data_IF_602164512067
#
_entry.id   IF_602164512067
#
_cell.length_a   1.000
_cell.length_b   1.000
_cell.length_c   1.000
_cell.angle_alpha   90.00
_cell.angle_beta   90.00
_cell.angle_gamma   90.00
#
_symmetry.space_group_name_H-M   'P 1'
#
loop_
_entity.id
_entity.type
_entity.pdbx_description
1 polymer ?
#
# COMPACT_ATOMS: atom_id res chain seq x y z
N UNK A 1 -8.77 -29.91 6.29
CA UNK A 1 -10.17 -28.90 6.98
C UNK A 1 -9.18 -27.96 7.60
N UNK A 2 -7.96 -28.10 7.54
CA UNK A 2 -6.70 -26.77 8.33
C UNK A 2 -6.92 -24.87 7.76
N UNK A 3 -7.06 -25.21 6.87
CA UNK A 3 -6.96 -24.38 5.89
C UNK A 3 -7.78 -23.40 5.67
N UNK A 4 -9.31 -23.05 5.95
CA UNK A 4 -9.79 -22.30 5.68
C UNK A 4 -9.84 -21.42 6.72
N UNK A 5 -9.49 -21.80 8.24
CA UNK A 5 -9.44 -20.84 9.12
C UNK A 5 -8.24 -20.42 8.93
N UNK A 6 -7.11 -20.84 8.76
CA UNK A 6 -5.85 -19.79 8.48
C UNK A 6 -6.19 -18.66 7.95
N UNK A 7 -6.96 -19.15 6.56
CA UNK A 7 -7.46 -17.69 5.53
C UNK A 7 -7.92 -16.83 5.81
N UNK A 8 -8.81 -16.78 6.70
CA UNK A 8 -10.07 -15.70 7.28
C UNK A 8 -9.16 -15.61 8.44
N UNK A 9 -8.48 -15.82 8.89
CA UNK A 9 -7.69 -15.10 10.13
C UNK A 9 -6.88 -14.37 9.82
N UNK A 10 -5.88 -14.88 8.24
CA UNK A 10 -5.03 -13.73 7.56
C UNK A 10 -6.05 -12.72 6.79
N UNK A 11 -7.31 -12.18 6.65
CA UNK A 11 -7.95 -11.76 6.35
C UNK A 11 -8.45 -10.61 7.27
N UNK A 12 -8.55 -11.28 8.65
CA UNK A 12 -8.62 -10.27 9.88
C UNK A 12 -8.23 -9.81 10.27
N UNK A 13 -6.06 -9.84 9.91
CA UNK A 13 -5.41 -9.42 10.55
C UNK A 13 -4.95 -8.44 9.71
N UNK A 14 -5.53 -8.93 8.25
CA UNK A 14 -4.61 -7.65 7.48
C UNK A 14 -6.01 -6.17 7.63
N UNK A 15 -7.06 -6.38 7.71
CA UNK A 15 -8.33 -5.29 7.76
C UNK A 15 -7.83 -5.04 9.39
N UNK A 16 -7.56 -5.75 10.87
CA UNK A 16 -7.14 -4.93 11.92
C UNK A 16 -5.76 -4.28 11.35
N UNK A 17 -4.94 -4.74 10.72
CA UNK A 17 -3.48 -3.74 10.72
C UNK A 17 -3.78 -2.94 9.59
N UNK A 18 -4.80 -2.85 8.46
CA UNK A 18 -5.40 -2.29 7.94
C UNK A 18 -5.98 -0.50 8.62
N UNK A 19 -6.70 -0.63 9.63
CA UNK A 19 -7.68 -0.09 10.66
C UNK A 19 -6.66 0.39 11.77
N UNK A 20 -6.04 -0.31 12.05
CA UNK A 20 -4.53 0.52 12.89
C UNK A 20 -3.97 1.33 12.43
N UNK A 21 -3.43 0.97 11.42
CA UNK A 21 -2.48 1.96 10.18
C UNK A 21 -3.37 3.46 9.73
N UNK A 22 -4.62 3.48 9.49
CA UNK A 22 -5.80 4.55 9.34
C UNK A 22 -5.74 5.26 10.50
N UNK A 23 -6.04 4.57 11.90
CA UNK A 23 -6.48 5.10 13.03
C UNK A 23 -4.84 5.83 13.41
N UNK A 24 -3.74 5.17 13.35
CA UNK A 24 -2.44 5.70 13.56
C UNK A 24 -2.16 6.89 12.74
N UNK A 25 -2.80 6.82 11.68
CA UNK A 25 -2.38 8.20 10.64
C UNK A 25 -3.12 9.47 10.86
N UNK A 26 -4.74 8.86 11.37
CA UNK A 26 -5.45 9.89 11.96
C UNK A 26 -4.73 10.76 13.55
N UNK A 27 -4.04 9.75 13.98
CA UNK A 27 -3.57 10.22 15.24
C UNK A 27 -2.24 11.27 15.19
N UNK A 28 -1.97 10.80 14.02
CA UNK A 28 -0.27 11.74 13.78
C UNK A 28 -1.00 12.74 13.35
N UNK A 29 -1.99 12.51 12.28
CA UNK A 29 -2.25 14.28 11.59
C UNK A 29 -3.32 15.26 13.08
N UNK A 30 -3.81 14.57 14.09
CA UNK A 30 -3.75 15.26 14.90
C UNK A 30 -3.00 15.88 16.54
N UNK A 31 -1.86 15.15 16.42
CA UNK A 31 -0.97 15.08 17.53
C UNK A 31 0.58 15.49 17.00
N UNK A 32 0.79 15.61 15.59
CA UNK A 32 2.10 16.07 14.86
C UNK A 32 1.62 17.03 13.74
N UNK A 33 2.37 18.12 13.59
CA UNK A 33 2.70 18.91 13.05
C UNK A 33 2.70 18.27 11.26
N UNK A 34 3.84 17.29 11.33
CA UNK A 34 4.81 16.93 10.33
C UNK A 34 3.77 16.08 8.94
N UNK A 35 2.69 15.51 9.80
CA UNK A 35 1.59 14.84 8.57
C UNK A 35 0.77 15.92 8.09
N UNK A 36 0.09 16.84 8.82
CA UNK A 36 -0.42 17.96 8.13
C UNK A 36 0.43 18.97 7.33
N UNK A 37 1.78 19.04 7.78
CA UNK A 37 2.36 19.85 6.75
C UNK A 37 2.74 18.96 5.29
N UNK A 38 3.21 17.56 5.38
CA UNK A 38 3.40 17.40 4.11
C UNK A 38 2.27 17.14 3.01
N UNK A 39 1.18 17.39 3.52
CA UNK A 39 -0.21 17.17 2.77
C UNK A 39 -0.81 18.26 2.58
N UNK A 40 -0.98 19.67 3.27
CA UNK A 40 -1.07 20.55 3.06
C UNK A 40 0.06 21.99 2.79
N UNK A 41 1.10 21.91 2.87
CA UNK A 41 2.03 22.63 2.48
C UNK A 41 2.38 23.85 3.66
N UNK A 42 3.17 23.29 4.57
CA UNK A 42 3.69 24.65 5.49
C UNK A 42 2.04 25.51 5.85
N UNK A 43 1.23 24.78 7.04
CA UNK A 43 0.13 25.28 7.15
C UNK A 43 0.32 26.40 8.11
N UNK A 44 -0.25 27.60 7.24
CA UNK A 44 -0.97 28.85 8.53
C UNK A 44 -1.57 28.55 9.68
N UNK A 45 -1.28 28.71 11.13
CA UNK A 45 -2.23 28.45 12.12
C UNK A 45 -3.97 28.05 12.21
N UNK A 46 -3.87 27.15 12.97
CA UNK A 46 -5.42 26.88 13.43
C UNK A 46 -6.45 27.44 13.72
N UNK A 47 -7.32 28.11 13.36
CA UNK A 47 -8.32 29.05 13.67
C UNK A 47 -9.51 28.34 14.43
N UNK A 48 -9.98 28.35 15.50
CA UNK A 48 -10.79 27.64 16.29
C UNK A 48 -11.93 28.92 16.56
N UNK A 49 -13.23 28.37 15.48
CA UNK A 49 -14.00 29.25 15.89
C UNK A 49 -14.79 29.12 14.50
N UNK A 50 -16.24 29.89 13.86
CA UNK A 50 -17.41 30.23 13.02
C UNK A 50 -16.35 31.16 12.40
N UNK A 51 -16.02 31.28 11.43
CA UNK A 51 -14.90 32.02 10.42
C UNK A 51 -16.29 32.51 9.15
N UNK A 52 -15.97 33.58 9.25
CA UNK A 52 -16.69 34.35 8.29
C UNK A 52 -16.32 33.60 6.87
N UNK A 53 -17.29 34.06 5.47
CA UNK A 53 -16.87 33.20 4.87
C UNK A 53 -15.60 34.32 3.49
N UNK A 54 -14.92 33.78 3.39
CA UNK A 54 -13.47 34.65 2.56
C UNK A 54 -12.78 35.35 3.52
N UNK A 55 -12.18 35.29 4.68
CA UNK A 55 -11.37 34.91 5.92
C UNK A 55 -10.17 34.25 5.36
N UNK A 56 -9.13 34.84 5.88
CA UNK A 56 -7.71 33.88 5.73
C UNK A 56 -7.75 33.05 6.11
N UNK A 57 -8.38 33.01 7.30
CA UNK A 57 -8.75 31.40 8.99
C UNK A 57 -9.52 30.80 7.87
N UNK A 58 -10.69 30.77 7.10
CA UNK A 58 -11.31 30.06 6.46
C UNK A 58 -10.56 29.27 5.53
N UNK A 59 -10.11 29.54 4.99
CA UNK A 59 -9.00 29.04 3.56
C UNK A 59 -8.05 28.54 4.19
N UNK A 60 -7.54 28.37 5.78
CA UNK A 60 -6.56 27.53 6.09
C UNK A 60 -7.88 26.13 6.59
N UNK A 61 -8.39 26.44 7.48
CA UNK A 61 -9.30 25.54 7.68
C UNK A 61 -10.28 23.95 6.77
N UNK A 62 -10.54 24.80 5.52
CA UNK A 62 -10.72 24.50 4.39
C UNK A 62 -9.13 23.62 3.64
N UNK A 63 -8.36 24.17 3.33
CA UNK A 63 -6.94 23.21 3.46
C UNK A 63 -6.30 22.16 4.35
N UNK A 64 -6.80 22.43 5.56
CA UNK A 64 -6.60 21.29 6.29
C UNK A 64 -7.69 20.31 6.32
N UNK A 65 -8.68 20.50 5.99
CA UNK A 65 -9.75 19.39 5.68
C UNK A 65 -9.15 18.80 4.55
N UNK A 66 -9.32 19.07 3.25
CA UNK A 66 -8.55 18.80 2.19
C UNK A 66 -7.26 17.76 2.31
N UNK A 67 -6.34 18.37 3.35
CA UNK A 67 -5.03 17.86 3.79
C UNK A 67 -5.59 16.24 3.90
N UNK A 68 -6.48 16.08 4.76
CA UNK A 68 -6.81 15.05 5.98
C UNK A 68 -7.43 14.24 4.68
N UNK A 69 -8.30 14.86 4.48
CA UNK A 69 -8.87 13.51 2.75
C UNK A 69 -7.76 12.92 1.78
N UNK A 70 -6.55 13.81 1.74
CA UNK A 70 -5.53 13.19 1.09
C UNK A 70 -4.96 12.23 1.95
N UNK A 71 -4.63 12.61 2.76
CA UNK A 71 -3.68 11.79 3.72
C UNK A 71 -4.69 10.17 4.00
N UNK A 72 -6.02 9.86 4.16
CA UNK A 72 -6.53 9.32 3.95
C UNK A 72 -6.65 9.00 2.80
N UNK A 73 -6.60 9.19 1.35
CA UNK A 73 -6.76 8.75 0.24
C UNK A 73 -5.15 7.98 0.44
N UNK A 74 -3.86 8.53 0.60
CA UNK A 74 -2.43 8.35 0.46
C UNK A 74 -2.46 7.01 1.30
N UNK A 75 -3.13 6.66 2.55
CA UNK A 75 -2.71 6.00 3.62
C UNK A 75 -3.49 4.79 3.17
N UNK A 76 -4.70 4.86 2.75
CA UNK A 76 -5.27 3.81 1.91
C UNK A 76 -4.70 2.79 0.85
N UNK A 77 -3.83 3.37 -0.33
CA UNK A 77 -3.44 3.13 -1.14
C UNK A 77 -2.17 2.86 -0.37
N UNK A 78 -1.33 3.32 0.46
CA UNK A 78 0.08 2.54 1.01
C UNK A 78 -0.70 1.08 1.90
N UNK A 79 -1.70 0.94 2.74
CA UNK A 79 -1.89 -0.11 3.16
C UNK A 79 -2.75 -1.09 2.42
N UNK A 80 -3.19 -0.42 1.14
CA UNK A 80 -3.53 -1.87 0.11
C UNK A 80 -2.39 -2.18 -0.54
N UNK A 81 -1.15 -2.11 -1.12
CA UNK A 81 -0.23 -2.07 -1.81
C UNK A 81 0.52 -3.01 -0.88
N UNK A 82 0.70 -2.83 0.61
CA UNK A 82 1.25 -3.46 1.50
C UNK A 82 0.32 -5.18 2.33
N UNK A 83 -0.70 -4.91 1.68
CA UNK A 83 -1.56 -6.08 1.64
C UNK A 83 -1.35 -6.97 0.68
N UNK A 84 -1.82 -5.94 -0.26
CA UNK A 84 -1.07 -7.12 -1.89
C UNK A 84 0.69 -7.72 -1.59
N UNK A 85 1.60 -6.89 -0.68
CA UNK A 85 2.37 -7.57 -0.72
C UNK A 85 2.64 -8.64 -0.09
N UNK A 86 1.84 -8.81 1.27
CA UNK A 86 1.79 -10.08 2.17
C UNK A 86 0.93 -11.12 1.30
N UNK A 87 -0.02 -10.79 0.67
CA UNK A 87 -0.82 -11.84 -0.31
C UNK A 87 0.26 -12.36 -1.13
N UNK A 88 1.15 -11.80 -1.97
CA UNK A 88 1.76 -12.61 -2.18
C UNK A 88 2.72 -13.63 -1.75
N UNK A 89 3.57 -13.10 -0.71
CA UNK A 89 4.20 -13.65 -0.23
C UNK A 89 3.02 -14.85 0.69
N UNK A 90 2.00 -15.13 1.14
CA UNK A 90 1.29 -16.27 1.14
C UNK A 90 0.75 -17.06 0.52
N UNK A 91 0.87 -16.45 -0.91
CA UNK A 91 0.58 -17.37 -2.52
C UNK A 91 1.99 -18.09 -2.38
N UNK A 92 3.14 -17.62 -2.24
CA UNK A 92 4.40 -18.47 -2.46
C UNK A 92 4.89 -19.16 -1.33
N UNK A 93 4.10 -18.78 -0.20
CA UNK A 93 4.53 -19.81 1.16
C UNK A 93 3.39 -21.20 0.67
N UNK A 94 2.28 -20.51 -0.24
CA UNK A 94 1.23 -21.84 -0.45
C UNK A 94 2.10 -22.97 -1.22
N UNK A 95 2.61 -21.92 -2.26
CA UNK A 95 3.36 -23.47 -3.23
C UNK A 95 4.65 -23.93 -3.10
N UNK A 96 5.49 -23.12 -1.69
CA UNK A 96 6.31 -24.08 -1.18
C UNK A 96 6.23 -24.93 -0.63
N UNK A 97 4.67 -25.17 0.34
CA UNK A 97 4.49 -25.98 0.91
C UNK A 97 3.65 -27.15 0.38
N UNK A 98 3.23 -27.25 -1.18
CA UNK A 98 2.49 -27.75 -1.75
C UNK A 98 3.34 -29.00 -1.89
N UNK A 99 2.88 -30.37 -2.13
CA UNK A 99 3.26 -31.44 -1.80
C UNK A 99 3.63 -32.27 -3.86
N UNK A 100 3.10 -31.02 -4.58
CA UNK A 100 3.01 -31.18 -5.77
C UNK A 100 4.95 -31.74 -5.94
N UNK A 101 4.78 -31.89 -7.52
CA UNK A 101 5.79 -32.24 -8.10
C UNK A 101 6.79 -30.75 -8.68
N UNK A 102 8.35 -31.15 -8.37
CA UNK A 102 8.89 -29.83 -8.78
C UNK A 102 8.42 -29.29 -10.32
N UNK A 103 8.26 -29.52 -11.21
CA UNK A 103 7.49 -29.18 -12.57
C UNK A 103 6.48 -28.35 -12.12
N UNK A 104 5.00 -28.90 -11.58
CA UNK A 104 4.02 -28.28 -10.98
C UNK A 104 4.38 -27.18 -10.41
N UNK A 105 4.87 -27.44 -9.42
CA UNK A 105 5.58 -26.00 -8.33
C UNK A 105 5.76 -25.13 -9.52
N UNK A 106 6.75 -24.75 -10.34
CA UNK A 106 7.40 -24.15 -11.23
C UNK A 106 6.46 -23.41 -12.05
N UNK A 107 5.30 -24.04 -12.45
CA UNK A 107 4.30 -23.48 -13.35
C UNK A 107 3.04 -22.84 -12.57
N UNK A 108 3.00 -23.47 -11.17
CA UNK A 108 2.66 -22.60 -10.32
C UNK A 108 2.95 -21.03 -9.88
N UNK A 109 4.46 -21.24 -10.04
CA UNK A 109 5.06 -19.67 -9.34
C UNK A 109 4.92 -18.88 -10.64
N UNK A 110 5.24 -19.53 -12.10
CA UNK A 110 4.90 -18.80 -13.02
C UNK A 110 3.43 -18.01 -13.30
N UNK A 111 2.36 -18.81 -12.51
CA UNK A 111 1.37 -18.12 -12.97
C UNK A 111 0.88 -17.00 -11.74
N UNK A 112 1.50 -17.23 -10.42
CA UNK A 112 1.91 -16.53 -9.82
C UNK A 112 2.43 -15.34 -9.98
N UNK A 113 2.93 -15.00 -11.10
CA UNK A 113 4.04 -14.27 -10.96
C UNK A 113 3.20 -12.66 -11.51
N UNK A 114 2.08 -12.27 -11.41
CA UNK A 114 1.51 -11.22 -11.71
C UNK A 114 0.99 -10.84 -9.87
N UNK A 115 1.06 -11.65 -9.13
CA UNK A 115 0.47 -11.28 -7.85
C UNK A 115 2.11 -10.49 -7.53
N UNK A 116 3.24 -10.49 -8.19
CA UNK A 116 4.37 -9.84 -7.81
C UNK A 116 4.02 -8.58 -8.58
N UNK A 117 3.24 -8.21 -9.44
CA UNK A 117 3.19 -6.67 -9.42
C UNK A 117 1.48 -5.63 -9.14
N UNK A 118 1.25 -6.47 -8.59
CA UNK A 118 -0.25 -6.24 -7.85
C UNK A 118 -0.02 -4.77 -7.03
N UNK A 119 1.21 -5.10 -5.85
CA UNK A 119 2.17 -3.78 -5.09
C UNK A 119 2.15 -2.38 -6.57
N UNK A 120 2.69 -2.91 -7.62
CA UNK A 120 3.06 -1.65 -8.59
C UNK A 120 1.85 -1.18 -9.06
N UNK A 121 0.37 -1.84 -9.63
CA UNK A 121 -0.37 -1.70 -10.14
C UNK A 121 -1.31 -0.82 -8.98
N UNK A 122 -1.29 -1.34 -7.84
CA UNK A 122 -2.14 -0.21 -6.54
C UNK A 122 -1.26 1.38 -6.63
N UNK A 123 0.01 1.19 -6.87
CA UNK A 123 0.91 2.26 -7.16
C UNK A 123 0.25 3.49 -8.01
N UNK A 124 0.29 2.88 -9.45
CA UNK A 124 -0.20 3.38 -10.38
C UNK A 124 -1.68 3.65 -10.30
N UNK A 125 -2.59 2.97 -9.87
CA UNK A 125 -4.11 3.62 -9.24
C UNK A 125 -3.81 4.67 -8.28
N UNK A 126 -3.04 4.63 -7.50
CA UNK A 126 -2.70 5.70 -6.23
C UNK A 126 -2.14 7.05 -7.07
N UNK A 127 -1.30 7.22 -7.99
CA UNK A 127 -1.03 8.21 -8.88
C UNK A 127 -2.41 8.87 -9.43
N UNK A 128 -3.40 7.73 -10.61
CA UNK A 128 -4.44 8.34 -10.81
C UNK A 128 -5.20 8.91 -9.55
N UNK A 129 -5.54 8.12 -8.84
CA UNK A 129 -6.00 9.05 -7.25
C UNK A 129 -5.37 10.66 -7.10
N UNK A 130 -4.24 10.72 -7.02
CA UNK A 130 -3.45 11.90 -6.72
C UNK A 130 -3.81 13.05 -7.54
N UNK A 131 -3.92 12.54 -8.90
CA UNK A 131 -4.20 13.51 -9.76
C UNK A 131 -5.22 14.13 -9.86
N UNK A 132 -6.39 13.00 -9.24
CA UNK A 132 -7.77 13.53 -9.29
C UNK A 132 -7.62 14.55 -8.35
N UNK A 133 -7.05 14.24 -7.23
CA UNK A 133 -7.26 15.55 -5.93
C UNK A 133 -6.11 16.35 -6.12
N UNK A 134 -5.97 16.63 -7.69
CA UNK A 134 -4.83 17.76 -7.92
C UNK A 134 -5.72 19.03 -8.03
N UNK A 135 -7.14 18.94 -8.10
CA UNK A 135 -8.47 19.75 -8.37
C UNK A 135 -8.50 20.64 -7.14
N UNK A 136 -8.04 20.02 -5.87
CA UNK A 136 -8.26 20.35 -4.18
C UNK A 136 -6.83 21.38 -3.90
N UNK A 137 -5.81 20.67 -4.53
CA UNK A 137 -4.72 20.98 -3.66
C UNK A 137 -3.46 20.28 -4.51
N UNK A 138 -2.66 20.84 -5.40
CA UNK A 138 -1.61 20.43 -6.26
C UNK A 138 -0.58 19.34 -5.57
N UNK A 139 -0.11 20.36 -4.10
CA UNK A 139 0.74 19.57 -3.61
C UNK A 139 0.32 18.31 -2.73
N UNK A 140 -0.58 18.34 -2.21
CA UNK A 140 -1.48 16.67 -1.91
C UNK A 140 -1.04 16.23 -3.13
N UNK A 141 -1.49 16.28 -4.05
CA UNK A 141 -1.70 15.28 -5.63
C UNK A 141 -0.06 14.96 -5.85
N UNK A 142 0.36 15.71 -5.77
CA UNK A 142 1.90 15.10 -6.07
C UNK A 142 2.92 14.32 -5.20
N UNK A 143 2.04 14.93 -3.51
CA UNK A 143 2.84 13.84 -2.47
C UNK A 143 2.49 12.27 -2.66
N UNK A 144 0.73 12.13 -3.12
CA UNK A 144 0.21 11.02 -3.28
C UNK A 144 0.88 10.42 -4.56
N UNK A 145 0.63 11.28 -5.55
CA UNK A 145 1.34 10.34 -6.91
C UNK A 145 2.80 10.11 -7.16
N UNK A 146 3.94 10.82 -6.56
CA UNK A 146 5.42 10.47 -6.48
C UNK A 146 5.35 9.47 -5.57
N UNK A 147 4.56 9.40 -3.92
CA UNK A 147 5.01 8.32 -3.07
C UNK A 147 4.59 7.14 -3.71
N UNK A 148 3.05 7.36 -4.21
CA UNK A 148 2.44 5.66 -4.44
C UNK A 148 3.15 4.79 -5.28
N UNK A 149 3.50 5.36 -6.51
CA UNK A 149 4.30 5.18 -7.37
C UNK A 149 5.68 4.15 -6.86
N UNK A 150 6.74 5.18 -6.07
CA UNK A 150 7.75 4.72 -5.37
C UNK A 150 7.58 3.61 -4.61
N UNK A 151 6.53 3.56 -3.74
CA UNK A 151 6.46 2.37 -3.04
C UNK A 151 6.24 1.31 -3.60
N UNK A 152 4.85 1.40 -4.40
CA UNK A 152 4.80 0.15 -5.28
C UNK A 152 5.78 -0.35 -6.14
N UNK A 153 6.82 0.36 -6.88
CA UNK A 153 7.68 -0.36 -7.63
C UNK A 153 9.25 -0.96 -6.55
N UNK A 154 9.53 -0.21 -5.37
CA UNK A 154 10.18 -0.82 -4.11
C UNK A 154 9.54 -2.26 -3.70
N UNK A 155 8.31 -2.14 -3.50
CA UNK A 155 7.53 -3.67 -2.79
C UNK A 155 7.59 -4.38 -3.86
N UNK A 156 7.09 -3.90 -5.26
CA UNK A 156 7.22 -5.19 -6.17
C UNK A 156 8.84 -5.72 -6.63
N UNK A 157 9.31 -4.79 -6.90
CA UNK A 157 11.13 -5.46 -6.39
C UNK A 157 11.62 -6.11 -5.51
N UNK A 158 11.19 -5.94 -3.91
CA UNK A 158 11.54 -7.29 -3.13
C UNK A 158 10.72 -7.95 -3.25
N UNK A 159 9.68 -8.56 -3.95
CA UNK A 159 9.09 -9.61 -4.15
C UNK A 159 10.02 -10.35 -5.41
N UNK A 160 10.04 -9.59 -6.30
CA UNK A 160 10.83 -10.03 -7.37
C UNK A 160 12.05 -10.84 -7.31
N UNK A 161 12.76 -10.12 -6.48
CA UNK A 161 14.24 -9.88 -6.35
C UNK A 161 14.59 -10.62 -4.55
N UNK A 162 14.05 -10.47 -3.74
CA UNK A 162 13.72 -10.95 -2.27
C UNK A 162 13.05 -12.93 -2.20
N UNK A 163 11.90 -12.82 -2.63
CA UNK A 163 10.81 -14.15 -2.96
C UNK A 163 11.32 -14.82 -4.05
N UNK A 164 11.05 -14.37 -5.20
CA UNK A 164 10.55 -15.28 -6.37
C UNK A 164 11.80 -15.86 -7.19
N UNK A 165 13.11 -15.21 -6.99
CA UNK A 165 14.37 -15.60 -7.68
C UNK A 165 14.92 -16.55 -6.96
N UNK A 166 15.26 -16.13 -5.69
CA UNK A 166 16.09 -17.41 -4.98
C UNK A 166 14.94 -18.70 -4.87
N UNK A 167 13.59 -18.84 -5.07
CA UNK A 167 12.94 -19.40 -5.32
C UNK A 167 12.89 -20.25 -6.38
N UNK A 168 12.93 -19.76 -7.04
CA UNK A 168 13.19 -20.01 -8.95
C UNK A 168 14.18 -20.87 -9.16
N UNK A 169 15.23 -20.38 -8.50
CA UNK A 169 17.14 -20.78 -8.16
C UNK A 169 16.60 -22.09 -8.11
N UNK A 170 15.92 -22.53 -6.21
CA UNK A 170 16.19 -23.55 -5.42
C UNK A 170 15.21 -25.03 -5.89
N UNK A 171 14.22 -24.49 -6.81
CA UNK A 171 13.33 -25.30 -8.00
C UNK A 171 14.07 -25.90 -8.72
N UNK A 172 14.62 -24.78 -9.53
CA UNK A 172 15.18 -25.25 -10.89
C UNK A 172 16.38 -26.23 -10.55
N UNK A 173 17.23 -26.13 -9.34
CA UNK A 173 18.47 -26.95 -8.81
C UNK A 173 17.60 -28.49 -8.64
N UNK A 174 16.87 -28.25 -8.15
CA UNK A 174 16.10 -29.21 -7.41
C UNK A 174 15.41 -30.58 -8.44
N UNK A 175 14.95 -30.30 -9.31
CA UNK A 175 14.36 -30.49 -10.55
C UNK A 175 15.20 -30.90 -11.75
N UNK A 176 16.71 -30.65 -11.57
CA UNK A 176 17.81 -31.00 -12.28
C UNK A 176 18.32 -32.44 -11.61
N UNK A 177 17.66 -32.91 -10.56
CA UNK A 177 18.40 -34.18 -9.73
C UNK A 177 17.29 -35.20 -9.95
N UNK A 178 16.17 -34.83 -10.51
CA UNK A 178 15.23 -36.01 -10.89
C UNK A 178 14.93 -36.31 -12.05
N UNK A 179 16.14 -36.82 -12.47
CA UNK A 179 16.53 -37.01 -13.85
C UNK A 179 16.47 -38.92 -13.90
#
# INVERSE_FOLDING_TARGET
MKTTGSRILLLILIVLAVCGFLYLMNYLFDHTEFVPEIFSGAAREQVLGQVDPGSPASLAAQDRAFARIAMFVFSSIIAAQAAAFVLAIAVVNSIRRSADSVKLRLKQLENADIFFDVPLYLGLFGTISGFLIMVFSTQSSLVIAYSSTLVGIILSLLLRLGVLYPLRRKLLSTGGDEK
#
